data_IF_107475231816
#
_entry.id   IF_107475231816
#
_cell.length_a   1.000
_cell.length_b   1.000
_cell.length_c   1.000
_cell.angle_alpha   90.00
_cell.angle_beta   90.00
_cell.angle_gamma   90.00
#
_symmetry.space_group_name_H-M   'P 1'
#
loop_
_entity.id
_entity.type
_entity.pdbx_description
1 polymer ?
#
# COMPACT_ATOMS: atom_id res chain seq x y z
N UNK A 1 -3.01 -25.43 -24.77
CA UNK A 1 -2.22 -24.79 -24.51
C UNK A 1 -2.94 -23.25 -24.36
N UNK A 2 -2.41 -22.15 -23.44
CA UNK A 2 -3.19 -20.88 -23.12
C UNK A 2 -2.67 -19.80 -24.44
N UNK A 3 -3.30 -19.25 -24.97
CA UNK A 3 -3.41 -18.32 -26.17
C UNK A 3 -2.85 -16.57 -25.52
N UNK A 4 -1.73 -16.52 -25.55
CA UNK A 4 -0.91 -14.93 -25.15
C UNK A 4 -1.96 -13.93 -24.62
N UNK A 5 -3.11 -13.67 -26.19
CA UNK A 5 -4.25 -12.96 -26.02
C UNK A 5 -5.26 -13.33 -25.33
N UNK A 6 -5.19 -13.92 -24.45
CA UNK A 6 -6.15 -14.24 -23.14
C UNK A 6 -5.59 -14.12 -22.10
N UNK A 7 -3.94 -13.55 -21.33
CA UNK A 7 -3.69 -13.08 -20.65
C UNK A 7 -3.09 -11.79 -20.42
N UNK A 8 -3.28 -10.87 -21.46
CA UNK A 8 -2.92 -9.72 -21.63
C UNK A 8 -4.21 -9.08 -22.08
N UNK A 9 -3.90 -7.54 -21.15
CA UNK A 9 -4.92 -6.36 -21.81
C UNK A 9 -4.57 -6.21 -23.09
N UNK A 10 -5.10 -5.43 -23.73
CA UNK A 10 -4.79 -5.14 -24.91
C UNK A 10 -3.94 -3.95 -25.29
N UNK A 11 -3.88 -2.36 -24.53
CA UNK A 11 -2.63 -2.10 -24.47
C UNK A 11 -1.10 -3.13 -24.60
N UNK A 12 -1.12 -3.64 -23.06
CA UNK A 12 0.22 -4.96 -23.42
C UNK A 12 0.22 -5.40 -24.15
N UNK A 13 -0.76 -5.63 -25.34
CA UNK A 13 -0.51 -6.80 -26.18
C UNK A 13 -0.29 -6.25 -27.68
N UNK A 14 -0.87 -4.75 -27.72
CA UNK A 14 -0.40 -3.91 -28.64
C UNK A 14 1.55 -3.52 -28.76
N UNK A 15 1.85 -3.58 -27.31
CA UNK A 15 2.66 -2.73 -27.09
C UNK A 15 3.89 -3.96 -26.85
N UNK A 16 3.17 -5.40 -26.82
CA UNK A 16 4.56 -6.38 -26.96
C UNK A 16 4.39 -7.02 -28.98
N UNK A 17 3.04 -6.40 -29.50
CA UNK A 17 3.21 -6.71 -30.97
C UNK A 17 4.02 -5.97 -32.15
N UNK A 18 4.09 -4.79 -31.49
CA UNK A 18 5.46 -3.82 -32.05
C UNK A 18 6.76 -4.03 -31.79
N UNK A 19 6.95 -4.63 -30.70
CA UNK A 19 8.23 -5.39 -30.58
C UNK A 19 8.89 -6.47 -31.15
N UNK A 20 7.45 -7.56 -31.55
CA UNK A 20 7.67 -8.47 -31.95
C UNK A 20 7.84 -8.54 -33.84
N UNK A 21 7.03 -7.33 -34.38
CA UNK A 21 6.64 -6.70 -35.34
C UNK A 21 7.89 -6.56 -35.96
N UNK A 22 8.93 -6.01 -35.09
CA UNK A 22 10.23 -5.59 -35.58
C UNK A 22 11.36 -6.24 -35.73
N UNK A 23 10.74 -7.45 -35.03
CA UNK A 23 11.59 -8.51 -34.32
C UNK A 23 11.84 -9.53 -35.92
N UNK A 24 10.31 -9.81 -36.65
CA UNK A 24 10.35 -10.88 -37.36
C UNK A 24 9.77 -10.44 -38.39
N UNK A 25 10.80 -10.40 -39.73
CA UNK A 25 10.43 -10.54 -40.85
C UNK A 25 8.74 -10.57 -41.88
N UNK A 26 8.23 -11.33 -41.04
CA UNK A 26 6.80 -11.72 -41.69
C UNK A 26 5.47 -10.68 -41.89
N UNK A 27 5.22 -10.77 -43.21
CA UNK A 27 3.77 -9.92 -43.20
C UNK A 27 2.68 -9.60 -41.96
N UNK A 28 2.49 -8.27 -42.09
CA UNK A 28 1.71 -7.93 -41.03
C UNK A 28 0.13 -8.59 -40.55
N UNK A 29 -0.38 -9.08 -41.72
CA UNK A 29 -1.66 -9.98 -41.80
C UNK A 29 -1.57 -11.03 -41.57
N UNK A 30 -0.15 -11.98 -41.31
CA UNK A 30 -0.08 -13.49 -41.13
C UNK A 30 0.01 -13.41 -39.72
N UNK A 31 0.33 -12.10 -38.79
CA UNK A 31 0.81 -12.43 -37.29
C UNK A 31 -0.25 -12.70 -36.45
N UNK A 32 -1.48 -12.28 -36.77
CA UNK A 32 -2.88 -12.29 -36.02
C UNK A 32 -3.50 -13.19 -36.48
N UNK A 33 -3.93 -14.29 -36.49
CA UNK A 33 -4.76 -14.99 -37.58
C UNK A 33 -6.41 -14.94 -36.71
N UNK A 34 -7.49 -14.42 -37.16
CA UNK A 34 -8.74 -14.52 -36.47
C UNK A 34 -9.64 -15.56 -37.02
N UNK A 35 -9.74 -16.58 -35.96
CA UNK A 35 -10.26 -18.13 -36.41
C UNK A 35 -11.59 -17.39 -35.33
N UNK A 36 -12.78 -17.69 -36.00
CA UNK A 36 -13.93 -17.70 -35.55
C UNK A 36 -14.29 -18.74 -34.77
N UNK A 37 -14.30 -18.66 -33.37
CA UNK A 37 -14.84 -20.07 -32.92
C UNK A 37 -16.08 -20.45 -33.12
N UNK A 38 -16.76 -21.15 -33.56
CA UNK A 38 -18.19 -22.03 -33.78
C UNK A 38 -18.77 -22.51 -32.77
N UNK A 39 -19.66 -21.61 -32.10
CA UNK A 39 -19.90 -22.59 -30.80
C UNK A 39 -20.17 -23.90 -30.66
N UNK A 40 -19.73 -24.80 -30.34
CA UNK A 40 -20.72 -26.23 -29.82
C UNK A 40 -21.66 -26.44 -29.72
N UNK A 41 -22.83 -26.39 -30.18
CA UNK A 41 -24.18 -26.42 -30.47
C UNK A 41 -24.63 -27.42 -30.03
N UNK A 42 -23.98 -28.68 -28.61
CA UNK A 42 -25.08 -29.92 -27.87
C UNK A 42 -26.31 -29.54 -28.19
N UNK A 43 -27.17 -29.26 -29.08
CA UNK A 43 -29.24 -29.66 -28.84
C UNK A 43 -29.89 -29.30 -28.89
N UNK A 44 -31.00 -28.82 -29.79
CA UNK A 44 -31.75 -28.97 -29.44
C UNK A 44 -32.84 -27.54 -28.90
N UNK A 45 -33.41 -26.59 -29.46
CA UNK A 45 -34.37 -25.66 -29.55
C UNK A 45 -34.43 -24.58 -31.10
N UNK A 46 -35.29 -24.51 -31.78
CA UNK A 46 -35.39 -23.22 -33.02
C UNK A 46 -36.19 -22.17 -32.21
N UNK A 47 -35.08 -21.28 -31.66
CA UNK A 47 -35.36 -19.89 -31.87
C UNK A 47 -34.63 -18.75 -32.93
N UNK A 48 -34.83 -18.32 -33.40
CA UNK A 48 -33.92 -17.64 -34.64
C UNK A 48 -33.24 -16.05 -33.44
N UNK A 49 -32.24 -16.47 -33.02
CA UNK A 49 -31.28 -14.94 -32.60
C UNK A 49 -30.15 -15.12 -32.94
N UNK A 50 -29.46 -14.37 -33.89
CA UNK A 50 -28.26 -14.29 -34.24
C UNK A 50 -27.33 -14.86 -33.97
N UNK A 51 -26.41 -15.63 -34.23
CA UNK A 51 -25.30 -16.23 -33.74
C UNK A 51 -23.96 -15.26 -33.72
N UNK A 52 -23.94 -14.49 -32.76
CA UNK A 52 -22.66 -14.09 -33.00
C UNK A 52 -21.42 -14.62 -32.16
N UNK A 53 -20.53 -15.77 -33.00
CA UNK A 53 -19.40 -16.48 -32.71
C UNK A 53 -18.12 -15.39 -32.20
N UNK A 54 -17.60 -15.98 -31.24
CA UNK A 54 -16.42 -15.60 -30.68
C UNK A 54 -15.40 -15.33 -31.76
N UNK A 55 -14.87 -14.13 -31.93
CA UNK A 55 -13.37 -14.16 -32.76
C UNK A 55 -12.59 -14.24 -31.79
N UNK A 56 -11.93 -15.46 -31.79
CA UNK A 56 -10.38 -15.58 -30.74
C UNK A 56 -9.15 -15.27 -31.81
N UNK A 57 -8.88 -14.04 -31.49
CA UNK A 57 -7.25 -13.56 -32.34
C UNK A 57 -6.15 -14.94 -31.70
N UNK A 58 -5.56 -15.49 -32.80
CA UNK A 58 -4.74 -16.91 -32.53
C UNK A 58 -3.32 -15.75 -33.17
N UNK A 59 -2.39 -16.58 -32.49
CA UNK A 59 -0.82 -16.16 -32.80
C UNK A 59 -0.13 -17.28 -33.76
N UNK A 60 0.66 -16.37 -34.69
CA UNK A 60 1.14 -17.30 -35.86
C UNK A 60 2.23 -18.06 -35.18
N UNK A 61 2.19 -19.83 -35.66
CA UNK A 61 3.15 -20.34 -34.60
C UNK A 61 4.69 -20.02 -34.99
N UNK A 62 5.49 -19.27 -35.96
CA UNK A 62 6.44 -18.55 -35.94
C UNK A 62 6.58 -17.72 -34.86
N UNK A 63 5.40 -16.61 -34.86
CA UNK A 63 5.71 -15.42 -33.77
C UNK A 63 5.55 -15.82 -32.48
N UNK A 64 4.99 -16.73 -31.91
CA UNK A 64 4.56 -17.65 -30.54
C UNK A 64 5.53 -17.31 -29.86
N UNK A 65 7.15 -17.88 -30.09
CA UNK A 65 7.51 -17.81 -29.19
C UNK A 65 8.60 -16.64 -29.01
N UNK A 66 8.23 -15.31 -30.06
CA UNK A 66 8.80 -14.18 -29.32
C UNK A 66 7.60 -13.17 -28.84
N UNK A 67 6.55 -13.64 -29.05
CA UNK A 67 5.31 -13.18 -27.61
C UNK A 67 5.50 -13.91 -26.23
N UNK A 68 5.96 -14.70 -26.74
CA UNK A 68 6.06 -15.68 -25.20
C UNK A 68 7.37 -15.12 -24.59
N UNK A 69 8.37 -14.86 -25.07
CA UNK A 69 9.95 -14.17 -24.96
C UNK A 69 9.63 -12.94 -24.52
N UNK A 70 9.45 -12.01 -24.91
CA UNK A 70 8.56 -10.56 -24.47
C UNK A 70 7.47 -10.40 -23.21
N UNK A 71 6.97 -11.54 -23.07
CA UNK A 71 6.48 -11.70 -22.40
C UNK A 71 6.70 -11.71 -20.86
N UNK A 72 7.17 -12.95 -21.24
CA UNK A 72 8.24 -13.31 -20.00
C UNK A 72 9.12 -12.81 -19.34
N UNK A 73 9.64 -11.62 -20.98
CA UNK A 73 11.04 -10.84 -20.10
C UNK A 73 9.90 -9.75 -19.21
N UNK A 74 8.88 -9.32 -19.88
CA UNK A 74 7.98 -8.24 -18.75
C UNK A 74 7.89 -8.22 -17.24
N UNK A 75 7.37 -9.73 -17.51
CA UNK A 75 6.98 -10.26 -16.03
C UNK A 75 8.05 -10.08 -15.27
N UNK A 76 9.33 -10.40 -16.11
CA UNK A 76 10.66 -11.13 -14.77
C UNK A 76 10.84 -9.51 -14.62
N UNK A 77 11.16 -8.97 -15.31
CA UNK A 77 11.63 -7.43 -15.07
C UNK A 77 10.76 -6.77 -13.54
N UNK A 78 9.38 -6.62 -14.11
CA UNK A 78 8.40 -6.35 -12.74
C UNK A 78 8.64 -7.49 -11.44
N UNK A 79 8.84 -8.31 -11.64
CA UNK A 79 9.33 -9.39 -10.83
C UNK A 79 10.55 -9.64 -10.02
N UNK A 80 11.38 -9.23 -10.88
CA UNK A 80 12.79 -8.73 -10.15
C UNK A 80 12.89 -7.11 -9.60
N UNK A 81 12.02 -6.44 -9.81
CA UNK A 81 12.04 -4.73 -9.11
C UNK A 81 11.56 -5.18 -8.00
N UNK A 82 10.51 -6.04 -7.96
CA UNK A 82 9.94 -5.95 -6.83
C UNK A 82 10.31 -7.47 -6.02
N UNK A 83 11.31 -8.20 -5.63
CA UNK A 83 12.03 -8.92 -5.39
C UNK A 83 13.41 -8.20 -4.83
N UNK A 84 13.63 -7.21 -5.55
CA UNK A 84 14.61 -6.76 -4.49
C UNK A 84 13.57 -5.69 -4.01
N UNK A 85 12.93 -4.96 -4.45
CA UNK A 85 12.36 -3.99 -3.41
C UNK A 85 11.99 -4.77 -2.00
N UNK A 86 11.41 -6.08 -1.94
CA UNK A 86 11.01 -7.47 -1.02
C UNK A 86 12.35 -7.33 0.19
N UNK A 87 13.58 -7.94 -0.60
CA UNK A 87 14.71 -8.26 0.03
C UNK A 87 15.31 -6.76 0.79
N UNK A 88 15.19 -5.56 0.07
CA UNK A 88 15.79 -4.98 0.85
C UNK A 88 15.31 -4.23 2.27
N UNK A 89 13.77 -4.68 2.31
CA UNK A 89 13.19 -4.97 3.72
C UNK A 89 12.95 -6.00 4.70
N UNK A 90 13.58 -7.27 4.02
CA UNK A 90 12.85 -8.25 4.84
C UNK A 90 13.98 -8.25 5.86
N UNK A 91 15.09 -7.55 6.24
CA UNK A 91 15.80 -7.99 7.38
C UNK A 91 15.07 -7.24 8.62
N UNK A 92 14.23 -5.94 8.13
CA UNK A 92 13.59 -5.05 9.21
C UNK A 92 12.13 -5.81 9.77
N UNK A 93 11.49 -7.07 8.57
CA UNK A 93 10.22 -7.55 8.58
C UNK A 93 10.39 -8.60 9.75
N UNK A 94 11.64 -9.46 9.17
CA UNK A 94 11.97 -10.46 10.16
C UNK A 94 12.18 -10.10 11.72
N UNK A 95 12.57 -8.95 11.99
CA UNK A 95 12.36 -8.86 13.32
C UNK A 95 11.39 -8.12 14.02
N UNK A 96 10.09 -7.81 13.44
CA UNK A 96 8.92 -7.84 13.84
C UNK A 96 8.04 -8.68 14.27
N UNK A 97 8.33 -9.12 15.46
CA UNK A 97 7.96 -10.23 16.48
C UNK A 97 6.46 -9.60 16.79
N UNK A 98 6.13 -9.03 17.36
CA UNK A 98 5.06 -8.34 17.22
C UNK A 98 4.37 -7.35 16.65
N UNK A 99 3.14 -7.28 15.44
CA UNK A 99 2.94 -6.51 14.29
C UNK A 99 1.46 -5.71 15.27
N UNK A 100 0.74 -5.88 16.38
CA UNK A 100 -0.09 -5.88 16.83
C UNK A 100 -0.27 -4.83 18.25
N UNK A 101 -1.26 -4.49 18.81
CA UNK A 101 -1.05 -3.80 19.77
C UNK A 101 -0.91 -4.70 20.84
N UNK A 102 -0.13 -4.51 21.63
CA UNK A 102 -0.38 -5.13 23.27
C UNK A 102 0.51 -4.23 24.26
N UNK A 103 -0.26 -4.71 25.76
CA UNK A 103 0.05 -3.64 26.59
C UNK A 103 1.47 -4.02 27.29
N UNK A 104 1.69 -5.49 27.06
CA UNK A 104 3.04 -5.80 27.38
C UNK A 104 4.69 -4.95 26.92
N UNK A 105 4.70 -3.90 27.80
CA UNK A 105 6.37 -3.15 26.68
C UNK A 105 7.22 -4.17 25.15
N UNK A 106 7.36 -3.06 24.41
CA UNK A 106 8.45 -4.00 23.43
C UNK A 106 9.48 -4.06 24.10
N UNK A 107 10.39 -4.82 23.61
CA UNK A 107 12.12 -5.34 23.89
C UNK A 107 12.53 -4.11 23.13
N UNK A 108 13.60 -3.36 23.69
CA UNK A 108 14.21 -2.26 23.16
C UNK A 108 15.00 -2.64 21.92
N UNK A 109 15.35 -4.03 21.58
CA UNK A 109 15.99 -4.23 19.50
C UNK A 109 14.20 -4.42 19.27
N UNK A 110 12.83 -4.30 19.23
CA UNK A 110 11.70 -3.97 18.27
C UNK A 110 11.78 -2.55 18.41
N UNK A 111 12.06 -1.38 19.43
CA UNK A 111 11.79 -0.09 19.02
C UNK A 111 13.16 0.37 18.47
N UNK A 112 14.11 -0.45 18.15
CA UNK A 112 15.21 0.07 17.56
C UNK A 112 15.42 -0.02 15.82
N UNK A 113 14.17 -1.77 15.62
CA UNK A 113 13.94 -2.34 14.28
C UNK A 113 13.41 -1.22 13.73
N UNK A 114 11.88 -0.77 14.79
CA UNK A 114 11.33 0.34 14.03
C UNK A 114 11.66 1.47 13.89
N UNK A 115 12.63 2.18 14.46
CA UNK A 115 13.33 3.33 14.02
C UNK A 115 14.19 3.43 12.75
N UNK A 116 14.72 2.20 12.82
CA UNK A 116 16.04 1.78 11.78
C UNK A 116 14.71 2.16 10.20
N UNK A 117 13.74 1.05 10.39
CA UNK A 117 13.39 0.74 9.70
C UNK A 117 12.47 2.05 8.96
N UNK A 118 11.75 2.54 9.47
CA UNK A 118 11.06 4.35 9.78
C UNK A 118 12.43 5.13 8.56
N UNK A 119 13.45 5.30 9.62
CA UNK A 119 14.77 6.04 8.78
C UNK A 119 14.80 5.47 6.99
N UNK A 120 14.87 4.08 7.12
CA UNK A 120 15.43 3.69 5.74
C UNK A 120 13.93 4.11 4.84
N UNK A 121 12.89 3.80 4.87
CA UNK A 121 12.02 4.60 4.60
C UNK A 121 11.75 6.00 3.79
N UNK A 122 12.07 6.69 5.07
CA UNK A 122 12.21 7.90 4.95
C UNK A 122 13.51 8.33 4.05
N UNK A 123 14.75 7.60 3.90
CA UNK A 123 15.63 8.01 2.88
C UNK A 123 15.17 7.28 1.40
N UNK A 124 14.44 6.41 1.47
CA UNK A 124 14.34 5.84 0.11
C UNK A 124 13.01 7.14 -0.48
N UNK A 125 12.67 7.65 0.00
CA UNK A 125 11.80 8.55 -0.35
C UNK A 125 10.12 8.42 -0.96
N UNK A 126 9.79 7.32 -0.61
CA UNK A 126 8.06 7.01 -1.30
C UNK A 126 6.83 7.32 0.04
N UNK A 127 6.61 8.74 -0.06
CA UNK A 127 5.68 8.98 0.50
C UNK A 127 4.37 8.47 1.00
N UNK A 128 3.86 7.44 -0.08
CA UNK A 128 2.74 6.56 0.32
C UNK A 128 3.41 5.25 1.08
N UNK A 129 4.33 4.88 0.48
CA UNK A 129 4.95 3.39 1.68
C UNK A 129 5.44 3.98 3.14
N UNK A 130 6.18 5.72 3.34
CA UNK A 130 6.37 5.62 4.47
C UNK A 130 5.36 6.31 5.06
N UNK A 131 4.02 6.56 4.66
CA UNK A 131 2.85 7.06 5.50
C UNK A 131 2.17 5.64 5.77
N UNK A 132 2.44 4.57 4.69
CA UNK A 132 1.56 2.87 5.17
C UNK A 132 2.70 2.39 6.52
N UNK A 133 3.59 2.90 6.67
CA UNK A 133 4.66 2.32 7.30
C UNK A 133 4.61 2.88 8.88
N UNK A 134 4.58 4.02 8.41
CA UNK A 134 4.06 4.96 9.98
C UNK A 134 3.06 4.81 11.01
N UNK A 135 1.95 4.40 10.09
CA UNK A 135 0.81 3.82 10.39
C UNK A 135 0.26 2.71 10.73
N UNK A 136 1.59 1.67 10.45
CA UNK A 136 1.58 -0.16 10.85
C UNK A 136 2.35 0.10 12.02
N UNK A 137 3.29 1.39 12.13
CA UNK A 137 4.11 1.16 13.43
C UNK A 137 3.36 1.75 14.17
N UNK A 138 2.50 2.30 14.28
CA UNK A 138 1.39 3.17 15.77
C UNK A 138 0.81 2.06 15.96
N UNK A 139 0.37 0.86 15.53
CA UNK A 139 -0.41 -0.07 15.88
C UNK A 139 0.34 -0.74 17.08
N UNK A 140 1.67 -1.40 16.80
CA UNK A 140 2.16 -1.79 17.79
C UNK A 140 3.02 -0.99 18.62
N UNK A 141 3.23 0.24 18.11
CA UNK A 141 3.62 1.39 19.14
C UNK A 141 3.21 3.07 19.66
N UNK A 142 2.11 2.17 19.75
CA UNK A 142 0.99 3.54 20.03
C UNK A 142 1.74 4.28 21.02
N UNK A 143 1.94 3.59 22.34
CA UNK A 143 1.77 3.99 24.00
C UNK A 143 3.96 4.72 23.56
N UNK A 144 4.18 4.83 22.68
CA UNK A 144 5.70 5.27 22.50
C UNK A 144 5.57 6.86 22.09
N UNK A 145 5.94 7.10 22.42
CA UNK A 145 5.72 9.09 22.54
C UNK A 145 6.85 9.49 20.95
N UNK A 146 7.94 8.76 21.25
CA UNK A 146 9.39 8.75 20.35
C UNK A 146 8.60 8.67 18.79
N UNK A 147 7.45 7.62 18.43
CA UNK A 147 7.47 7.19 17.00
C UNK A 147 6.37 8.29 16.78
N UNK A 148 5.39 9.33 17.61
CA UNK A 148 4.42 10.22 17.30
C UNK A 148 5.27 11.28 16.69
N UNK A 149 6.33 11.80 17.76
CA UNK A 149 6.83 13.07 17.33
C UNK A 149 7.30 12.74 16.48
N UNK A 150 8.25 11.25 15.74
CA UNK A 150 8.78 11.28 14.47
C UNK A 150 7.64 11.41 13.42
N UNK A 151 6.77 11.19 13.52
CA UNK A 151 5.56 11.13 12.20
C UNK A 151 5.17 12.81 12.52
N UNK A 152 4.97 13.28 13.56
CA UNK A 152 4.42 14.94 13.45
C UNK A 152 5.78 15.51 12.73
N UNK A 153 6.69 15.12 12.93
CA UNK A 153 8.02 15.92 12.33
C UNK A 153 7.80 15.87 10.64
N UNK A 154 7.86 14.63 10.37
CA UNK A 154 8.07 14.31 9.07
C UNK A 154 6.64 14.58 8.18
N UNK A 155 5.12 14.33 8.90
CA UNK A 155 4.32 15.22 8.47
C UNK A 155 3.92 16.60 8.26
N UNK A 156 5.07 17.33 8.66
CA UNK A 156 4.85 18.76 8.65
C UNK A 156 5.73 19.11 7.50
N UNK A 157 6.80 18.23 7.52
CA UNK A 157 7.67 18.70 6.22
C UNK A 157 6.69 18.32 4.52
N UNK A 158 6.18 17.26 4.95
CA UNK A 158 5.41 16.78 3.87
C UNK A 158 4.01 17.38 3.12
N UNK A 159 3.45 17.43 4.38
CA UNK A 159 1.93 17.90 4.25
C UNK A 159 1.52 19.16 4.99
N UNK A 160 2.85 19.76 5.62
CA UNK A 160 2.38 21.49 6.19
C UNK A 160 1.84 20.95 7.84
N UNK A 161 1.26 22.03 8.27
CA UNK A 161 0.99 22.42 9.66
C UNK A 161 -0.23 21.36 10.04
N UNK A 162 -1.01 21.65 9.43
CA UNK A 162 -2.70 20.95 9.93
C UNK A 162 -2.54 19.78 9.78
N UNK A 163 -1.41 18.75 8.91
CA UNK A 163 -1.65 17.19 9.02
C UNK A 163 -0.91 16.89 10.00
N UNK A 164 0.28 17.41 10.65
CA UNK A 164 1.14 17.27 11.97
C UNK A 164 0.56 17.23 12.91
N UNK A 165 -0.71 18.75 12.95
CA UNK A 165 -1.33 18.63 14.18
C UNK A 165 -2.31 17.64 14.35
N UNK A 166 -3.25 17.38 13.19
CA UNK A 166 -3.52 15.81 13.35
C UNK A 166 -2.92 14.79 14.21
N UNK A 167 -1.44 14.54 13.93
CA UNK A 167 -0.92 13.24 14.34
C UNK A 167 -0.93 13.74 15.30
N UNK A 168 -0.32 14.80 16.20
CA UNK A 168 -0.71 15.03 17.50
C UNK A 168 -1.58 15.33 18.66
N UNK A 169 -2.82 15.27 17.44
CA UNK A 169 -4.32 15.37 18.28
C UNK A 169 -4.18 13.96 18.72
N UNK A 170 -3.86 13.19 17.54
CA UNK A 170 -4.12 11.21 17.63
C UNK A 170 -3.22 11.13 18.79
N UNK A 171 -2.00 11.22 19.02
CA UNK A 171 -1.13 11.08 19.82
C UNK A 171 -1.29 11.46 21.44
N UNK A 172 -1.86 11.96 21.36
CA UNK A 172 -2.75 12.62 22.97
C UNK A 172 -3.61 11.82 23.38
N UNK A 173 -4.90 11.28 22.26
CA UNK A 173 -5.83 10.38 22.66
C UNK A 173 -5.02 9.12 22.74
N UNK A 174 -4.00 8.80 22.79
CA UNK A 174 -3.65 7.31 22.94
C UNK A 174 -2.35 7.25 24.39
N UNK A 175 -1.88 8.26 24.25
CA UNK A 175 -1.13 8.69 25.44
C UNK A 175 -1.25 9.82 26.30
N UNK A 176 -2.57 9.68 26.86
CA UNK A 176 -2.78 11.05 27.78
C UNK A 176 -1.75 11.04 28.80
N UNK A 177 -1.11 12.62 29.25
CA UNK A 177 -0.63 12.61 30.53
C UNK A 177 0.81 13.01 29.97
N UNK A 178 1.35 12.50 29.20
CA UNK A 178 2.74 12.30 28.62
C UNK A 178 3.24 13.51 28.53
N UNK A 179 4.65 14.06 29.64
CA UNK A 179 5.08 15.01 29.61
C UNK A 179 5.55 15.35 28.21
N UNK A 180 6.49 14.42 27.51
CA UNK A 180 7.44 14.78 26.73
C UNK A 180 6.23 15.02 25.38
N UNK A 181 5.49 14.36 24.92
CA UNK A 181 4.76 14.41 23.43
C UNK A 181 3.71 15.71 23.86
N UNK A 182 3.41 16.23 25.16
CA UNK A 182 2.76 17.68 25.33
C UNK A 182 3.57 18.81 25.13
N UNK A 183 4.84 18.14 25.51
CA UNK A 183 6.33 19.53 25.30
C UNK A 183 6.28 19.48 23.69
N UNK A 184 6.78 18.62 22.64
CA UNK A 184 6.62 18.48 21.56
C UNK A 184 5.83 18.69 20.56
N UNK A 185 4.43 18.79 20.98
CA UNK A 185 3.07 19.57 20.72
C UNK A 185 3.55 21.09 20.89
N UNK A 186 3.46 21.67 22.15
CA UNK A 186 3.81 23.21 22.51
C UNK A 186 4.53 23.53 21.76
N UNK A 187 5.83 23.08 21.22
CA UNK A 187 6.80 23.64 21.14
C UNK A 187 6.49 23.72 19.35
N UNK A 188 6.09 22.73 18.77
CA UNK A 188 5.01 22.78 17.02
C UNK A 188 4.12 23.86 17.38
N UNK A 189 3.12 24.02 18.15
CA UNK A 189 2.25 24.98 18.16
C UNK A 189 3.00 26.59 18.03
N UNK A 190 3.77 26.75 18.92
CA UNK A 190 4.91 27.92 19.34
C UNK A 190 5.28 28.19 17.72
N UNK A 191 6.39 27.32 17.44
CA UNK A 191 6.40 27.61 15.99
C UNK A 191 5.58 27.95 14.76
N UNK A 192 4.01 28.26 14.76
CA UNK A 192 3.36 28.27 14.28
C UNK A 192 2.75 29.85 14.55
N UNK A 193 3.48 30.50 15.57
CA UNK A 193 3.19 31.85 15.86
C UNK A 193 1.64 31.82 16.79
N UNK A 194 1.29 31.10 17.37
CA UNK A 194 -0.30 30.57 18.16
C UNK A 194 0.13 30.94 19.51
N UNK A 195 0.67 32.00 20.32
CA UNK A 195 0.88 31.74 21.36
C UNK A 195 -0.53 32.03 22.60
N UNK A 196 -1.69 32.36 22.11
CA UNK A 196 -2.35 32.52 23.01
C UNK A 196 -3.04 31.06 23.48
N UNK A 197 -3.39 29.79 22.68
CA UNK A 197 -4.07 28.63 22.68
C UNK A 197 -2.82 27.36 23.43
N UNK A 198 -1.87 27.33 23.76
CA UNK A 198 -1.67 26.13 24.43
C UNK A 198 -1.30 26.24 25.56
N UNK A 199 -1.44 27.37 26.49
CA UNK A 199 -1.70 27.61 27.95
C UNK A 199 -3.21 26.87 28.37
N UNK A 200 -4.25 27.33 27.42
CA UNK A 200 -5.75 26.45 27.80
C UNK A 200 -5.51 24.92 27.51
N UNK A 201 -4.82 24.55 26.48
CA UNK A 201 -4.85 23.05 26.02
C UNK A 201 -3.92 22.23 27.32
N UNK A 202 -2.82 22.96 28.25
CA UNK A 202 -2.41 22.29 29.22
C UNK A 202 -3.11 21.95 30.17
N UNK A 203 -3.80 23.01 30.93
CA UNK A 203 -4.87 23.27 32.39
C UNK A 203 -5.56 22.33 32.18
N UNK A 204 -6.00 22.13 30.98
CA UNK A 204 -7.53 21.21 31.23
C UNK A 204 -6.91 19.84 31.07
N UNK A 205 -6.22 19.37 30.38
CA UNK A 205 -5.32 17.79 31.05
C UNK A 205 -5.10 17.04 31.99
N UNK A 206 -4.78 18.03 33.07
CA UNK A 206 -4.57 17.65 34.34
C UNK A 206 -5.31 16.62 35.54
N UNK A 207 -6.68 16.74 34.54
CA UNK A 207 -7.63 16.07 35.59
C UNK A 207 -8.80 14.87 34.52
N UNK A 208 -8.38 13.71 34.33
CA UNK A 208 -9.23 12.70 34.41
C UNK A 208 -8.66 11.20 34.81
N UNK A 209 -9.56 10.60 35.16
CA UNK A 209 -8.88 9.06 35.97
C UNK A 209 -9.64 8.09 35.04
N UNK A 210 -10.08 8.11 34.19
CA UNK A 210 -10.24 6.59 33.50
C UNK A 210 -9.79 5.75 32.18
N UNK A 211 -9.40 5.40 32.91
CA UNK A 211 -7.54 4.49 32.11
C UNK A 211 -8.15 3.79 31.41
N UNK A 212 -9.18 2.44 31.96
CA UNK A 212 -9.55 1.20 31.91
C UNK A 212 -10.28 1.25 30.35
N UNK A 213 -11.43 1.68 30.33
CA UNK A 213 -12.24 1.98 29.17
C UNK A 213 -12.15 2.49 27.86
N UNK A 214 -11.18 3.15 27.99
CA UNK A 214 -10.26 4.38 26.70
C UNK A 214 -9.59 3.99 25.76
N UNK A 215 -8.60 2.78 26.62
CA UNK A 215 -7.70 1.56 26.14
C UNK A 215 -8.92 1.14 24.85
N UNK A 216 -9.88 0.36 24.68
CA UNK A 216 -10.47 -0.70 24.19
C UNK A 216 -10.87 -0.25 23.07
N UNK A 217 -11.71 1.62 23.42
CA UNK A 217 -12.32 2.15 22.04
C UNK A 217 -11.20 2.89 21.23
N UNK A 218 -9.77 3.08 22.14
CA UNK A 218 -8.80 4.02 21.31
C UNK A 218 -8.13 2.49 19.85
N UNK A 219 -8.20 1.14 20.66
CA UNK A 219 -7.66 -0.16 19.84
C UNK A 219 -8.44 -0.35 18.80
N UNK A 220 -10.12 -0.33 18.96
CA UNK A 220 -11.20 -0.26 17.91
C UNK A 220 -11.19 0.63 17.10
N UNK A 221 -10.46 1.84 17.31
CA UNK A 221 -10.76 2.94 16.44
C UNK A 221 -9.38 3.28 15.51
N UNK A 222 -8.04 2.30 15.82
CA UNK A 222 -6.95 2.11 15.36
C UNK A 222 -7.19 0.95 13.88
N UNK A 223 -7.99 0.29 14.17
CA UNK A 223 -8.57 -0.98 13.79
C UNK A 223 -9.23 -0.85 12.20
N UNK A 224 -10.21 0.18 12.72
CA UNK A 224 -11.47 0.48 11.66
C UNK A 224 -10.61 1.86 10.79
N UNK A 225 -9.45 2.22 11.16
CA UNK A 225 -8.82 3.53 10.71
C UNK A 225 -7.83 2.73 9.72
N UNK A 226 -7.10 1.93 9.99
CA UNK A 226 -6.05 0.95 9.00
C UNK A 226 -7.51 0.32 8.04
N UNK A 227 -8.52 -0.08 8.37
CA UNK A 227 -9.74 -0.83 7.58
C UNK A 227 -10.20 0.10 6.56
N UNK A 228 -9.94 1.70 6.69
CA UNK A 228 -10.71 2.48 6.24
C UNK A 228 -9.47 2.97 4.72
N UNK A 229 -8.81 3.27 5.20
CA UNK A 229 -7.15 3.45 4.77
C UNK A 229 -6.79 2.55 3.66
N UNK A 230 -6.95 0.85 4.18
CA UNK A 230 -6.42 -0.12 2.90
C UNK A 230 -7.59 -0.05 2.12
N UNK A 231 -8.82 0.36 2.28
CA UNK A 231 -10.20 0.54 1.45
C UNK A 231 -10.08 0.86 0.24
N UNK A 232 -9.38 2.53 0.29
CA UNK A 232 -9.09 3.73 -0.24
C UNK A 232 -7.72 3.43 -0.95
N UNK A 233 -7.06 2.56 -1.01
CA UNK A 233 -5.53 2.57 -1.36
C UNK A 233 -5.77 0.89 -2.57
N UNK A 234 -7.17 0.31 -2.40
CA UNK A 234 -7.43 -0.76 -3.61
C UNK A 234 -5.67 -2.14 -3.33
N UNK A 235 -5.54 -2.66 -2.03
CA UNK A 235 -4.29 -3.09 -1.80
C UNK A 235 -4.78 -4.76 -1.32
N UNK A 236 -6.25 -5.23 -1.23
CA UNK A 236 -6.85 -6.23 -0.98
C UNK A 236 -8.12 -6.47 -1.88
N UNK A 237 -8.32 -7.98 -2.27
CA UNK A 237 -9.64 -8.25 -2.60
C UNK A 237 -10.39 -8.95 -0.65
N UNK A 238 -11.34 -8.56 -0.40
CA UNK A 238 -11.89 -9.18 0.31
C UNK A 238 -11.55 -10.94 0.94
N UNK A 239 -11.10 -10.82 1.41
CA UNK A 239 -11.40 -12.11 2.19
C UNK A 239 -12.13 -12.31 3.32
N UNK A 240 -13.74 -12.78 3.28
CA UNK A 240 -14.56 -13.00 4.36
C UNK A 240 -14.51 -14.07 4.12
#
# INVERSE_FOLDING_TARGET
MCNPCDLLSEDEFNDIFDVVRRKCSIGIDSIVTEEVVEADSGDTSADASNGKGTIRKKIHPEALPHFRAEFLSKRYRWHKETEAMILARLPFEEQIKRPYFHVKPLEAEQLKNWRLYLDFEIAEGDETRITVLFERCLIACALYDQFWTKYGRWMRKQRGSDAARSVYRRARQHIPGNVRLALAYSAFEESLGMTSRSNKTQDDSMLSPAKDLFLLGVILAQVTQVSNLLGHMGIFPRFF
#
